data_IF_167840488386
#
_entry.id   IF_167840488386
#
_cell.length_a   1.000
_cell.length_b   1.000
_cell.length_c   1.000
_cell.angle_alpha   90.00
_cell.angle_beta   90.00
_cell.angle_gamma   90.00
#
_symmetry.space_group_name_H-M   'P 1'
#
loop_
_entity.id
_entity.type
_entity.pdbx_description
1 polymer ?
#
# COMPACT_ATOMS: atom_id res chain seq x y z
N UNK A 1 -9.60 -15.38 15.17
CA UNK A 1 -8.33 -14.03 14.56
C UNK A 1 -8.54 -12.82 15.41
N UNK A 2 -7.36 -12.10 15.57
CA UNK A 2 -7.94 -10.71 15.61
C UNK A 2 -7.47 -9.91 14.68
N UNK A 3 -8.57 -8.84 14.71
CA UNK A 3 -8.81 -8.47 13.45
C UNK A 3 -7.53 -7.86 13.00
N UNK A 4 -6.54 -7.65 13.21
CA UNK A 4 -5.05 -6.88 12.71
C UNK A 4 -4.71 -7.65 11.74
N UNK A 5 -4.85 -9.46 11.79
CA UNK A 5 -4.14 -10.51 11.43
C UNK A 5 -5.16 -10.25 9.64
N UNK A 6 -6.21 -10.60 9.84
CA UNK A 6 -6.98 -10.39 8.78
C UNK A 6 -6.87 -9.17 7.63
N UNK A 7 -6.98 -8.19 8.30
CA UNK A 7 -6.83 -6.96 7.92
C UNK A 7 -5.40 -7.05 6.77
N UNK A 8 -4.68 -7.05 7.48
CA UNK A 8 -2.97 -7.87 6.48
C UNK A 8 -3.13 -9.07 5.10
N UNK A 9 -3.83 -9.32 5.75
CA UNK A 9 -4.33 -10.62 4.43
C UNK A 9 -4.97 -9.71 3.40
N UNK A 10 -5.89 -9.16 3.47
CA UNK A 10 -6.70 -8.16 3.13
C UNK A 10 -5.80 -7.18 2.42
N UNK A 11 -5.00 -6.21 2.97
CA UNK A 11 -4.04 -5.57 2.78
C UNK A 11 -3.30 -6.48 1.47
N UNK A 12 -2.60 -7.48 1.96
CA UNK A 12 -1.54 -8.13 1.31
C UNK A 12 -2.35 -8.45 -0.63
N UNK A 13 -3.39 -9.32 -0.27
CA UNK A 13 -4.14 -9.58 -1.83
C UNK A 13 -4.55 -8.04 -2.08
N UNK A 14 -4.92 -7.37 -1.79
CA UNK A 14 -4.99 -5.84 -3.28
C UNK A 14 -3.86 -5.78 -3.65
N UNK A 15 -2.86 -5.37 -2.16
CA UNK A 15 -1.43 -4.74 -2.96
C UNK A 15 -0.77 -5.71 -4.18
N UNK A 16 -1.38 -6.77 -3.96
CA UNK A 16 -0.76 -7.60 -5.46
C UNK A 16 -1.75 -7.22 -6.15
N UNK A 17 -3.09 -7.50 -6.20
CA UNK A 17 -3.68 -6.46 -7.20
C UNK A 17 -3.44 -5.59 -7.90
N UNK A 18 -3.30 -4.37 -7.19
CA UNK A 18 -2.48 -3.37 -8.09
C UNK A 18 -0.97 -2.97 -8.39
N UNK A 19 -0.35 -4.34 -7.74
CA UNK A 19 1.07 -4.45 -7.94
C UNK A 19 1.34 -4.97 -9.42
N UNK A 20 0.66 -5.54 -9.79
CA UNK A 20 0.74 -6.12 -11.66
C UNK A 20 0.81 -4.90 -12.18
N UNK A 21 -0.30 -3.47 -12.41
CA UNK A 21 0.20 -2.77 -12.81
C UNK A 21 1.34 -1.65 -12.55
N UNK A 22 1.95 -2.31 -11.53
CA UNK A 22 3.45 -0.59 -10.85
C UNK A 22 4.09 -0.81 -12.33
N UNK A 23 4.50 0.29 -13.14
CA UNK A 23 5.15 1.03 -14.04
C UNK A 23 6.84 0.81 -14.12
N UNK A 24 7.48 -0.36 -13.85
CA UNK A 24 8.67 -0.60 -13.50
C UNK A 24 8.97 -1.77 -13.93
N UNK A 25 10.54 -1.52 -15.04
CA UNK A 25 10.92 -2.61 -15.15
C UNK A 25 11.02 -4.13 -13.90
N UNK A 26 11.90 -3.46 -13.01
CA UNK A 26 11.88 -4.61 -11.68
C UNK A 26 10.88 -4.60 -10.66
N UNK A 27 9.60 -4.76 -11.27
CA UNK A 27 8.19 -4.80 -10.60
C UNK A 27 8.15 -6.52 -10.04
N UNK A 28 9.07 -7.67 -10.35
CA UNK A 28 8.92 -8.75 -9.96
C UNK A 28 9.59 -8.76 -8.83
N UNK A 29 10.93 -7.85 -8.94
CA UNK A 29 11.56 -8.00 -7.32
C UNK A 29 10.90 -6.86 -6.48
N UNK A 30 10.25 -5.54 -6.83
CA UNK A 30 9.28 -5.17 -5.84
C UNK A 30 8.42 -5.44 -5.03
N UNK A 31 7.68 -6.87 -6.15
CA UNK A 31 6.28 -7.52 -5.36
C UNK A 31 6.88 -8.46 -4.41
N UNK A 32 8.42 -9.61 -5.09
CA UNK A 32 8.95 -10.04 -4.08
C UNK A 32 9.39 -9.36 -2.74
N UNK A 33 9.92 -8.37 -2.77
CA UNK A 33 9.83 -7.29 -1.66
C UNK A 33 8.67 -7.04 -0.65
N UNK A 34 7.70 -6.74 -1.48
CA UNK A 34 6.48 -6.52 -1.20
C UNK A 34 6.05 -7.78 -0.11
N UNK A 35 5.68 -9.11 -0.96
CA UNK A 35 5.14 -10.16 -0.33
C UNK A 35 6.09 -10.73 0.60
N UNK A 36 7.73 -10.88 1.28
CA UNK A 36 8.60 -10.70 1.94
C UNK A 36 7.89 -10.10 3.75
N UNK A 37 7.56 -8.97 2.94
CA UNK A 37 7.21 -7.55 4.44
C UNK A 37 5.82 -8.01 5.23
N UNK A 38 5.05 -8.49 4.28
CA UNK A 38 4.00 -9.19 4.57
C UNK A 38 3.82 -10.35 5.12
N UNK A 39 4.77 -11.32 4.86
CA UNK A 39 5.38 -12.68 4.55
C UNK A 39 6.04 -12.46 6.71
N UNK A 40 6.91 -11.54 6.69
CA UNK A 40 7.58 -11.13 8.08
C UNK A 40 6.76 -10.61 8.93
N UNK A 41 5.36 -9.71 8.32
CA UNK A 41 4.33 -9.39 9.63
C UNK A 41 3.51 -10.17 10.47
N UNK A 42 3.65 -11.44 9.39
CA UNK A 42 2.85 -12.64 10.26
C UNK A 42 3.37 -13.22 11.62
N UNK A 43 4.45 -13.08 12.22
CA UNK A 43 4.84 -13.44 13.16
C UNK A 43 5.36 -11.92 14.56
N UNK A 44 4.82 -11.29 14.05
CA UNK A 44 5.19 -10.12 14.58
C UNK A 44 3.24 -9.94 15.98
N UNK A 45 3.91 -9.53 17.15
CA UNK A 45 3.47 -9.57 18.35
C UNK A 45 2.97 -8.81 18.78
N UNK A 46 3.85 -7.99 19.54
CA UNK A 46 3.60 -6.60 19.87
C UNK A 46 2.90 -5.44 18.71
N UNK A 47 1.72 -5.04 19.79
CA UNK A 47 0.78 -3.67 19.04
C UNK A 47 1.28 -2.64 18.32
N UNK A 48 2.26 -2.24 19.16
CA UNK A 48 2.94 -1.04 18.79
C UNK A 48 3.69 -1.20 17.02
N UNK A 49 4.45 -2.36 17.08
CA UNK A 49 4.78 -2.94 15.84
C UNK A 49 3.88 -3.22 14.73
N UNK A 50 2.81 -3.73 14.84
CA UNK A 50 2.09 -4.12 14.38
C UNK A 50 0.75 -2.81 13.70
N UNK A 51 0.78 -2.48 14.52
CA UNK A 51 0.12 -0.73 14.31
C UNK A 51 1.16 0.03 13.26
N UNK A 52 1.89 0.04 13.15
CA UNK A 52 3.06 0.35 12.23
C UNK A 52 3.06 -0.26 10.68
N UNK A 53 3.65 -1.77 11.26
CA UNK A 53 2.87 -2.50 9.78
C UNK A 53 1.87 -2.42 9.23
N UNK A 54 0.93 -2.09 10.03
CA UNK A 54 -0.59 -2.09 8.88
C UNK A 54 -0.43 -0.38 8.67
N UNK A 55 -0.05 0.69 8.81
CA UNK A 55 0.57 2.17 8.30
C UNK A 55 1.38 2.34 7.14
N UNK A 56 2.84 0.85 7.25
CA UNK A 56 3.21 1.13 6.26
C UNK A 56 2.49 0.14 4.90
N UNK A 57 1.89 -0.75 5.41
CA UNK A 57 0.82 -1.82 4.60
C UNK A 57 -0.13 -0.41 3.92
N UNK A 58 -0.60 0.20 4.60
CA UNK A 58 -1.58 1.43 4.00
C UNK A 58 -0.96 2.02 2.92
N UNK A 59 -0.29 2.71 3.28
CA UNK A 59 0.91 3.65 2.12
C UNK A 59 1.30 2.73 1.13
N UNK A 60 1.94 1.70 1.00
CA UNK A 60 2.44 0.28 0.29
C UNK A 60 1.22 0.39 -0.83
N UNK A 61 -0.42 -0.10 -0.39
CA UNK A 61 -1.28 0.15 -1.24
C UNK A 61 -1.57 1.36 -1.69
N UNK A 62 -2.04 2.30 -1.14
CA UNK A 62 -2.31 3.75 -2.04
C UNK A 62 -0.75 4.17 -3.13
N UNK A 63 0.37 3.61 -2.70
CA UNK A 63 0.99 4.12 -3.71
C UNK A 63 1.06 3.08 -4.80
N UNK A 64 0.38 1.41 -5.02
CA UNK A 64 0.12 0.72 -5.84
C UNK A 64 -1.51 1.42 -6.83
N UNK A 65 -1.95 1.51 -5.64
CA UNK A 65 -3.22 2.33 -6.27
C UNK A 65 -3.40 3.43 -7.39
N UNK A 66 -2.59 4.31 -6.71
CA UNK A 66 -2.24 5.28 -7.37
C UNK A 66 -1.67 4.93 -8.67
N UNK A 67 -0.56 4.25 -8.80
CA UNK A 67 -0.14 3.84 -10.49
C UNK A 67 -0.87 2.86 -11.14
N UNK A 68 -1.78 2.13 -10.61
CA UNK A 68 -2.97 1.25 -11.48
C UNK A 68 -3.36 2.56 -11.79
N UNK A 69 -4.15 3.55 -10.85
CA UNK A 69 -4.87 4.72 -11.28
C UNK A 69 -4.54 5.17 -12.79
N UNK A 70 -3.18 5.35 -12.56
CA UNK A 70 -2.57 6.46 -13.72
C UNK A 70 -2.19 5.68 -15.37
N UNK A 71 -2.04 4.71 -14.99
CA UNK A 71 -2.42 3.86 -16.00
C UNK A 71 -3.52 3.17 -16.43
N UNK A 72 -4.79 3.71 -15.86
CA UNK A 72 -6.00 3.90 -16.33
C UNK A 72 -6.26 4.99 -17.19
N UNK A 73 -6.00 6.39 -16.43
CA UNK A 73 -5.83 7.65 -17.02
C UNK A 73 -5.14 7.53 -18.52
N UNK A 74 -3.78 7.47 -18.82
CA UNK A 74 -2.91 6.92 -19.44
C UNK A 74 -4.03 6.34 -21.28
N UNK A 75 -4.48 5.43 -20.11
CA UNK A 75 -5.34 4.53 -21.22
C UNK A 75 -6.24 4.80 -21.98
N UNK A 76 -7.30 5.75 -21.05
CA UNK A 76 -8.65 6.20 -21.22
C UNK A 76 -8.70 7.74 -21.42
N UNK A 77 -7.70 8.84 -20.88
CA UNK A 77 -7.59 10.00 -21.17
C UNK A 77 -8.33 10.88 -20.12
N UNK A 78 -9.55 10.19 -19.15
CA UNK A 78 -10.24 10.72 -18.29
C UNK A 78 -8.95 10.40 -17.11
N UNK A 79 -8.89 11.93 -15.53
CA UNK A 79 -8.27 11.84 -14.66
C UNK A 79 -9.08 10.89 -13.64
N UNK A 80 -8.73 10.47 -13.24
CA UNK A 80 -8.79 9.74 -11.49
C UNK A 80 -8.45 10.73 -10.60
N UNK A 81 -9.92 11.53 -9.93
CA UNK A 81 -9.12 12.65 -8.87
C UNK A 81 -8.86 11.79 -7.71
N UNK A 82 -9.29 10.42 -7.09
CA UNK A 82 -9.17 10.22 -5.66
C UNK A 82 -8.98 8.56 -5.98
N UNK A 83 -7.76 7.62 -6.32
CA UNK A 83 -7.22 6.46 -7.10
C UNK A 83 -7.15 5.81 -5.34
N UNK A 84 -7.19 6.50 -4.14
CA UNK A 84 -6.82 5.88 -3.10
C UNK A 84 -7.81 6.89 -1.57
N UNK A 85 -8.23 5.75 -0.58
CA UNK A 85 -8.66 6.39 0.29
C UNK A 85 -7.28 7.64 1.17
N UNK A 86 -7.40 8.98 1.44
CA UNK A 86 -6.39 9.75 2.02
C UNK A 86 -6.67 9.55 3.38
N UNK A 87 -8.02 8.76 4.01
CA UNK A 87 -8.68 9.40 5.34
C UNK A 87 -7.08 9.14 6.54
N UNK A 88 -6.04 8.17 6.45
CA UNK A 88 -5.19 7.92 7.39
C UNK A 88 -4.11 7.90 7.10
N UNK A 89 -3.50 8.91 5.96
CA UNK A 89 -1.76 7.90 5.73
C UNK A 89 -1.42 9.55 5.99
N UNK A 90 -2.02 10.80 5.94
CA UNK A 90 -0.73 12.00 6.26
C UNK A 90 -2.58 13.36 6.84
N UNK A 91 -2.12 13.86 7.77
CA UNK A 91 -2.85 14.66 8.34
C UNK A 91 -2.16 15.98 8.08
N UNK A 92 -2.89 16.73 7.39
CA UNK A 92 -2.43 18.21 6.89
C UNK A 92 -1.97 18.34 8.10
N UNK A 93 -0.75 19.29 8.44
CA UNK A 93 -0.09 20.28 9.26
C UNK A 93 0.37 19.27 10.39
N UNK A 94 0.65 18.08 10.58
CA UNK A 94 1.76 17.72 11.96
C UNK A 94 2.55 17.09 11.30
N UNK A 95 2.64 16.46 10.45
CA UNK A 95 3.58 15.44 9.34
C UNK A 95 4.61 15.58 8.34
N UNK A 96 4.40 17.64 8.19
CA UNK A 96 5.44 18.18 7.57
C UNK A 96 6.85 18.02 7.99
N UNK A 97 8.06 17.42 7.35
CA UNK A 97 9.08 17.96 7.36
C UNK A 97 9.36 18.48 6.40
N UNK A 98 9.95 19.77 6.33
CA UNK A 98 10.27 20.50 5.35
C UNK A 98 12.20 19.59 5.37
N UNK A 99 12.20 19.62 3.81
CA UNK A 99 13.61 19.46 3.23
C UNK A 99 14.35 20.91 2.71
#
# INVERSE_FOLDING_TARGET
>A
MSLSRYEILKMFRNTMKHGIHYPSKNRVEILSSVHEFYYQSKSVTDPQELSERLRMAKMILANFQMYHAKMIEMRTGTKIEKPYDQSDINTPGKDFVYF
#
